data_IF_398536308252
#
_entry.id   IF_398536308252
#
_cell.length_a   1.000
_cell.length_b   1.000
_cell.length_c   1.000
_cell.angle_alpha   90.00
_cell.angle_beta   90.00
_cell.angle_gamma   90.00
#
_symmetry.space_group_name_H-M   'P 1'
#
loop_
_entity.id
_entity.type
_entity.pdbx_description
1 polymer ?
#
# COMPACT_ATOMS: atom_id res chain seq x y z
N UNK A 1 21.58 24.28 25.50
CA UNK A 1 20.84 22.79 25.29
C UNK A 1 19.76 22.78 25.48
N UNK A 2 18.75 22.26 24.58
CA UNK A 2 17.35 21.68 24.64
C UNK A 2 17.15 20.59 23.90
N UNK A 3 17.29 19.48 24.22
CA UNK A 3 17.19 18.70 23.90
C UNK A 3 16.11 18.09 22.98
N UNK A 4 16.01 17.65 21.27
CA UNK A 4 14.69 17.32 20.77
C UNK A 4 13.54 16.58 21.11
N UNK A 5 12.46 17.47 20.34
CA UNK A 5 11.34 17.27 20.65
C UNK A 5 10.89 15.93 19.50
N UNK A 6 11.36 15.08 19.49
CA UNK A 6 11.40 13.53 18.55
C UNK A 6 9.64 14.02 18.78
N UNK A 7 9.09 14.41 17.25
CA UNK A 7 8.04 13.73 16.70
C UNK A 7 8.08 12.44 16.12
N UNK A 8 7.35 11.67 17.23
CA UNK A 8 7.02 10.12 16.99
C UNK A 8 5.93 10.36 15.73
N UNK A 9 6.50 8.97 14.77
CA UNK A 9 6.61 9.40 13.50
C UNK A 9 4.82 8.67 14.19
N UNK A 10 3.50 9.07 13.47
CA UNK A 10 2.23 8.76 13.61
C UNK A 10 2.14 7.27 12.36
N UNK A 11 1.99 6.38 13.39
CA UNK A 11 2.25 4.82 12.78
C UNK A 11 0.76 4.83 11.91
N UNK A 12 1.24 4.73 10.74
CA UNK A 12 -0.23 4.07 9.72
C UNK A 12 -0.98 5.20 9.24
N UNK A 13 -0.53 6.00 8.99
CA UNK A 13 -1.54 7.15 7.73
C UNK A 13 -0.96 6.54 6.32
N UNK A 14 -1.78 5.75 5.51
CA UNK A 14 -1.42 5.76 4.12
C UNK A 14 -0.58 6.45 3.49
N UNK A 15 0.04 6.28 2.85
CA UNK A 15 0.84 7.35 1.53
C UNK A 15 0.03 7.41 0.76
N UNK A 16 -0.39 8.34 0.53
CA UNK A 16 -0.79 8.72 -0.71
C UNK A 16 0.14 8.79 -2.27
N UNK A 17 -0.08 8.42 -3.34
CA UNK A 17 0.34 8.51 -4.49
C UNK A 17 0.72 10.57 -4.72
N UNK A 18 1.75 10.19 -5.86
CA UNK A 18 1.63 11.37 -6.37
C UNK A 18 0.62 11.95 -7.21
N UNK A 19 0.83 13.44 -7.24
CA UNK A 19 -0.60 14.21 -8.17
C UNK A 19 0.49 14.09 -9.65
N UNK A 20 -1.03 13.49 -10.14
CA UNK A 20 -1.11 12.91 -11.35
C UNK A 20 -0.68 11.38 -11.81
N UNK A 21 -0.52 10.57 -10.51
CA UNK A 21 -0.23 9.16 -10.43
C UNK A 21 -1.71 8.36 -11.52
N UNK A 22 -0.94 7.06 -11.56
CA UNK A 22 -2.35 6.86 -11.90
C UNK A 22 -2.45 5.47 -10.55
N UNK A 23 -1.83 4.96 -9.51
CA UNK A 23 -2.38 4.46 -8.40
C UNK A 23 -3.45 5.73 -7.74
N UNK A 24 -4.08 4.09 -7.09
CA UNK A 24 -5.56 5.28 -6.40
C UNK A 24 -5.14 4.23 -5.03
N UNK A 25 -4.87 5.31 -3.87
CA UNK A 25 -4.81 4.50 -2.03
C UNK A 25 -6.37 3.76 -2.36
N UNK A 26 -6.68 2.33 -1.73
CA UNK A 26 -7.87 1.68 -1.74
C UNK A 26 -7.88 2.07 0.08
N UNK A 27 -8.93 2.24 0.64
CA UNK A 27 -9.26 2.28 2.00
C UNK A 27 -9.74 1.24 2.38
N UNK A 28 -8.95 0.48 3.62
CA UNK A 28 -9.48 -0.74 3.90
C UNK A 28 -10.87 -1.13 4.48
N UNK A 29 -11.52 -1.93 4.01
CA UNK A 29 -12.79 -2.24 4.33
C UNK A 29 -13.49 -1.88 3.32
N UNK A 30 -13.05 -1.22 1.85
CA UNK A 30 -13.82 -0.63 0.79
C UNK A 30 -13.82 -1.72 0.32
N UNK A 31 -14.95 -1.80 -0.65
CA UNK A 31 -15.40 -3.25 -1.33
C UNK A 31 -15.35 -2.79 -2.62
N UNK A 32 -14.43 -3.73 -3.64
CA UNK A 32 -13.77 -3.04 -4.78
C UNK A 32 -14.96 -4.12 -5.71
N UNK A 33 -15.37 -3.34 -6.91
CA UNK A 33 -15.71 -4.14 -7.74
C UNK A 33 -15.02 -5.40 -8.53
N UNK A 34 -15.70 -6.46 -9.13
CA UNK A 34 -14.65 -7.42 -9.26
C UNK A 34 -14.46 -6.62 -11.04
N UNK A 35 -13.11 -6.80 -11.27
CA UNK A 35 -12.90 -6.03 -12.49
C UNK A 35 -11.46 -6.94 -12.59
N UNK A 36 -11.00 -6.05 -13.86
CA UNK A 36 -9.57 -6.32 -14.44
C UNK A 36 -8.75 -5.59 -14.14
N UNK A 37 -8.74 -4.57 -12.91
CA UNK A 37 -7.42 -3.97 -13.16
C UNK A 37 -6.67 -4.57 -11.67
N UNK A 38 -5.31 -4.27 -11.57
CA UNK A 38 -4.59 -4.98 -10.68
C UNK A 38 -4.46 -4.19 -9.80
N UNK A 39 -4.17 -4.98 -8.30
CA UNK A 39 -3.97 -4.00 -7.50
C UNK A 39 -2.87 -4.61 -6.78
N UNK A 40 -2.15 -3.85 -5.56
CA UNK A 40 -0.97 -4.00 -4.95
C UNK A 40 -1.56 -3.95 -3.46
N UNK A 41 -0.80 -4.47 -2.60
CA UNK A 41 -1.06 -5.06 -1.00
C UNK A 41 0.55 -4.54 -0.51
N UNK A 42 0.14 -4.01 0.33
CA UNK A 42 1.66 -3.62 1.04
C UNK A 42 1.03 -3.99 2.91
N UNK A 43 1.87 -5.20 3.48
CA UNK A 43 1.42 -5.71 4.63
C UNK A 43 2.99 -5.94 5.30
N UNK A 44 3.11 -5.99 6.87
CA UNK A 44 3.42 -6.58 7.60
C UNK A 44 3.49 -7.91 7.97
N UNK A 45 4.30 -8.63 8.07
CA UNK A 45 4.44 -9.64 8.90
C UNK A 45 4.47 -10.34 9.80
N UNK A 46 4.76 -11.32 10.80
CA UNK A 46 4.82 -11.20 12.24
C UNK A 46 5.80 -10.73 12.84
N UNK A 47 6.86 -10.50 12.00
CA UNK A 47 8.26 -9.74 12.62
C UNK A 47 8.25 -8.41 12.25
N UNK A 48 7.16 -7.80 11.50
CA UNK A 48 7.27 -6.32 11.24
C UNK A 48 7.54 -6.46 10.04
N UNK A 49 8.62 -7.08 9.74
CA UNK A 49 9.03 -7.36 7.84
C UNK A 49 7.84 -6.64 6.86
N UNK A 50 8.61 -5.74 6.39
CA UNK A 50 6.63 -5.29 5.42
C UNK A 50 7.24 -5.77 3.84
N UNK A 51 6.30 -6.62 2.89
CA UNK A 51 6.38 -7.05 2.01
C UNK A 51 5.13 -6.08 0.97
N UNK A 52 5.61 -6.49 -0.25
CA UNK A 52 4.86 -5.93 -1.25
C UNK A 52 3.84 -7.25 -2.08
N UNK A 53 2.64 -7.78 -2.44
CA UNK A 53 2.45 -8.37 -3.42
C UNK A 53 1.54 -7.63 -4.36
N UNK A 54 1.62 -8.29 -5.59
CA UNK A 54 0.81 -7.92 -6.79
C UNK A 54 -0.67 -8.67 -6.87
N UNK A 55 -2.02 -8.03 -6.65
CA UNK A 55 -2.90 -8.86 -6.92
C UNK A 55 -4.40 -8.54 -7.28
N UNK A 56 -5.55 -9.06 -7.53
CA UNK A 56 -6.56 -8.83 -8.29
C UNK A 56 -7.74 -8.64 -7.46
N UNK A 57 -8.62 -7.92 -7.58
CA UNK A 57 -10.18 -7.54 -6.97
C UNK A 57 -10.94 -8.40 -6.35
N UNK A 58 -10.61 -9.49 -6.64
CA UNK A 58 -11.42 -10.96 -5.93
C UNK A 58 -10.41 -10.75 -4.79
N UNK A 59 -9.23 -11.26 -4.54
CA UNK A 59 -8.41 -11.16 -3.45
C UNK A 59 -8.55 -10.06 -2.63
N UNK A 60 -8.86 -8.59 -3.02
CA UNK A 60 -8.58 -7.79 -2.09
C UNK A 60 -10.26 -7.82 -1.34
N UNK A 61 -11.20 -8.33 -2.10
CA UNK A 61 -12.63 -8.71 -1.33
C UNK A 61 -12.23 -9.92 -0.48
N UNK A 62 -11.58 -10.72 0.27
CA UNK A 62 -11.53 -11.22 0.71
C UNK A 62 -10.92 -10.78 2.05
N UNK A 63 -11.36 -9.81 2.41
CA UNK A 63 -11.00 -9.25 3.34
C UNK A 63 -10.26 -9.71 4.71
N UNK A 64 -10.70 -11.03 5.60
CA UNK A 64 -9.93 -12.12 6.10
C UNK A 64 -8.29 -12.17 6.24
N UNK A 65 -7.74 -12.00 4.96
CA UNK A 65 -6.90 -12.44 3.71
C UNK A 65 -6.19 -11.36 4.81
N UNK A 66 -6.27 -10.06 4.73
CA UNK A 66 -5.39 -8.67 4.68
C UNK A 66 -5.22 -8.46 6.39
N UNK A 67 -4.01 -8.01 6.76
CA UNK A 67 -3.72 -7.27 7.97
C UNK A 67 -5.01 -5.66 8.40
N UNK A 68 -5.12 -5.65 9.34
CA UNK A 68 -6.00 -4.40 9.47
C UNK A 68 -4.90 -3.45 9.12
N UNK A 69 -3.56 -3.72 9.00
CA UNK A 69 -2.64 -2.52 8.79
C UNK A 69 -2.37 -2.30 7.55
N UNK A 70 -2.90 -3.13 6.40
CA UNK A 70 -1.95 -3.49 4.93
C UNK A 70 -2.86 -2.56 4.44
N UNK A 71 -2.20 -1.85 3.75
CA UNK A 71 -2.48 -0.73 2.39
C UNK A 71 -2.27 -1.45 1.28
N UNK A 72 -3.48 -0.76 0.84
CA UNK A 72 -4.02 -1.43 -0.80
C UNK A 72 -4.46 -0.01 -1.51
N UNK A 73 -3.49 -0.19 -2.69
CA UNK A 73 -3.28 0.55 -3.84
C UNK A 73 -4.10 0.16 -5.57
N UNK A 74 -4.92 0.41 -6.03
CA UNK A 74 -4.96 0.27 -7.31
C UNK A 74 -4.48 0.77 -8.76
N UNK A 75 -3.72 -0.01 -9.61
CA UNK A 75 -3.13 0.55 -10.66
C UNK A 75 -4.78 1.11 -11.93
N UNK A 76 -4.40 2.30 -12.22
CA UNK A 76 -5.32 2.62 -13.05
C UNK A 76 -4.87 2.87 -14.39
N UNK A 77 -3.77 2.53 -14.60
CA UNK A 77 -2.48 3.22 -16.24
C UNK A 77 -3.16 1.77 -17.00
N UNK A 78 -2.73 2.19 -17.88
CA UNK A 78 -2.89 1.55 -19.38
C UNK A 78 -1.78 0.51 -19.95
N UNK A 79 -0.55 0.50 -19.15
CA UNK A 79 0.52 -0.37 -19.66
C UNK A 79 0.17 -1.32 -18.30
N UNK A 80 1.39 -2.38 -18.79
CA UNK A 80 1.63 -3.47 -17.51
C UNK A 80 2.25 -2.48 -16.36
N UNK A 81 1.42 -2.95 -15.07
CA UNK A 81 2.46 -2.91 -13.66
C UNK A 81 3.21 -2.92 -13.58
N UNK A 82 4.27 -1.69 -13.15
CA UNK A 82 5.49 -2.60 -12.02
C UNK A 82 5.40 -2.09 -11.14
N UNK A 83 5.93 -3.31 -10.22
CA UNK A 83 5.64 -3.22 -9.02
C UNK A 83 6.62 -2.28 -7.43
N UNK A 84 5.49 -1.41 -7.29
CA UNK A 84 6.66 -0.20 -5.82
C UNK A 84 7.40 -0.61 -5.42
N UNK A 85 8.62 0.19 -5.45
CA UNK A 85 9.70 -0.27 -4.20
C UNK A 85 9.45 -0.12 -3.12
N UNK A 86 9.32 -0.72 -1.87
CA UNK A 86 8.78 -0.36 -0.74
C UNK A 86 10.26 -0.49 0.48
N UNK A 87 10.42 0.49 1.39
CA UNK A 87 11.40 0.51 2.63
C UNK A 87 11.12 -1.03 3.40
N UNK A 88 11.68 -1.75 3.32
CA UNK A 88 11.09 -3.04 4.46
C UNK A 88 10.99 -3.21 6.00
N UNK A 89 11.57 -2.34 6.12
CA UNK A 89 11.57 -1.73 7.48
C UNK A 89 10.37 -1.37 8.15
N UNK A 90 9.68 0.12 6.81
CA UNK A 90 8.58 1.15 7.42
C UNK A 90 7.16 0.44 7.02
N UNK A 91 7.45 0.43 5.21
CA UNK A 91 6.39 -0.13 4.53
C UNK A 91 5.93 0.78 3.77
N UNK A 92 6.71 1.73 3.84
CA UNK A 92 6.76 3.27 2.97
C UNK A 92 7.45 2.88 1.45
N UNK A 93 6.45 3.09 0.56
CA UNK A 93 6.91 3.15 -0.82
C UNK A 93 7.55 4.13 -1.40
N UNK A 94 8.89 3.77 -1.65
CA UNK A 94 9.92 4.46 -2.00
C UNK A 94 10.48 4.68 -3.53
N UNK A 95 9.56 4.28 -4.51
CA UNK A 95 9.76 4.72 -5.48
C UNK A 95 7.95 3.87 -6.20
N UNK A 96 7.51 4.50 -7.09
CA UNK A 96 5.86 3.97 -7.05
C UNK A 96 6.18 3.45 -8.47
N UNK A 97 7.10 3.34 -9.11
CA UNK A 97 7.16 1.99 -11.00
C UNK A 97 5.71 3.08 -11.81
N UNK A 98 5.99 4.29 -12.20
CA UNK A 98 5.05 4.86 -13.17
C UNK A 98 5.57 5.15 -14.25
#
# INVERSE_FOLDING_TARGET
MKTGGGNKPEPNKPQQPPVGSKWKFIPSGTEVEEDNKEYIVIYGDQVQKWRIIKTNAKDINHRWMWSTHAKIYCWDGLNELEIPEINKDTGLIIDWKE
#
